data_IF_778934711455
#
_entry.id   IF_778934711455
#
_cell.length_a   1.000
_cell.length_b   1.000
_cell.length_c   1.000
_cell.angle_alpha   90.00
_cell.angle_beta   90.00
_cell.angle_gamma   90.00
#
_symmetry.space_group_name_H-M   'P 1'
#
loop_
_entity.id
_entity.type
_entity.pdbx_description
1 polymer ?
#
# COMPACT_ATOMS: atom_id res chain seq x y z
N UNK A 1 -2.83 -16.71 5.76
CA UNK A 1 -4.33 -16.40 5.08
C UNK A 1 -4.13 -16.57 3.37
N UNK A 2 -5.26 -17.24 2.67
CA UNK A 2 -5.16 -16.97 1.22
C UNK A 2 -6.61 -15.57 0.96
N UNK A 3 -5.96 -15.31 -0.19
CA UNK A 3 -7.75 -14.27 -0.24
C UNK A 3 -8.22 -15.30 -1.61
N UNK A 4 -9.63 -15.08 -1.44
CA UNK A 4 -10.47 -15.61 -2.35
C UNK A 4 -11.13 -14.40 -3.27
N UNK A 5 -11.88 -15.08 -4.06
CA UNK A 5 -12.82 -14.10 -5.02
C UNK A 5 -12.74 -14.52 -6.30
N UNK A 6 -11.80 -15.43 -7.04
CA UNK A 6 -11.35 -15.37 -8.67
C UNK A 6 -12.49 -16.03 -9.55
N UNK A 7 -13.30 -17.09 -8.83
CA UNK A 7 -14.48 -17.82 -9.02
C UNK A 7 -15.31 -16.09 -9.78
N UNK A 8 -15.53 -16.34 -11.30
CA UNK A 8 -16.82 -15.54 -11.62
C UNK A 8 -15.89 -13.90 -11.86
N UNK A 9 -14.72 -13.72 -11.54
CA UNK A 9 -13.94 -12.51 -11.66
C UNK A 9 -13.78 -11.70 -13.12
N UNK A 10 -13.94 -12.46 -14.01
CA UNK A 10 -13.97 -12.23 -15.20
C UNK A 10 -15.35 -11.56 -15.90
N UNK A 11 -16.20 -11.99 -15.52
CA UNK A 11 -17.65 -11.16 -15.75
C UNK A 11 -17.85 -10.48 -14.82
N UNK A 12 -17.70 -10.49 -13.93
CA UNK A 12 -17.42 -8.82 -13.05
C UNK A 12 -16.56 -7.75 -13.32
N UNK A 13 -15.41 -8.12 -13.73
CA UNK A 13 -14.58 -7.26 -14.19
C UNK A 13 -14.85 -6.65 -15.74
N UNK A 14 -15.91 -7.30 -16.74
CA UNK A 14 -16.27 -6.92 -17.91
C UNK A 14 -17.55 -5.91 -17.31
N UNK A 15 -18.54 -6.27 -16.29
CA UNK A 15 -19.24 -5.22 -15.40
C UNK A 15 -18.95 -4.26 -14.97
N UNK A 16 -18.01 -4.08 -14.55
CA UNK A 16 -16.84 -3.40 -13.70
C UNK A 16 -17.12 -1.94 -14.78
N UNK A 17 -16.18 -2.50 -15.87
CA UNK A 17 -15.77 -1.84 -16.43
C UNK A 17 -16.86 -0.99 -17.41
N UNK A 18 -18.23 -1.54 -17.87
CA UNK A 18 -18.98 -0.91 -18.25
C UNK A 18 -20.21 0.28 -17.31
N UNK A 19 -19.51 -0.07 -15.97
CA UNK A 19 -20.32 0.98 -15.27
C UNK A 19 -18.82 2.01 -14.87
N UNK A 20 -18.07 1.91 -15.88
CA UNK A 20 -17.27 3.29 -15.83
C UNK A 20 -15.77 3.11 -14.89
N UNK A 21 -15.49 2.12 -13.85
CA UNK A 21 -14.05 1.72 -13.53
C UNK A 21 -13.44 1.40 -14.10
N UNK A 22 -12.11 2.00 -14.38
CA UNK A 22 -10.89 2.07 -14.67
C UNK A 22 -9.41 1.41 -14.14
N UNK A 23 -9.93 1.06 -12.47
CA UNK A 23 -8.84 0.25 -12.45
C UNK A 23 -9.23 -0.72 -10.97
N UNK A 24 -8.84 -1.73 -10.67
CA UNK A 24 -9.35 -2.20 -10.25
C UNK A 24 -8.20 -2.85 -8.55
N UNK A 25 -8.47 -3.32 -7.41
CA UNK A 25 -7.75 -3.59 -6.42
C UNK A 25 -7.55 -4.97 -5.65
N UNK A 26 -6.97 -5.70 -5.53
CA UNK A 26 -6.96 -6.95 -4.64
C UNK A 26 -6.05 -6.61 -3.77
N UNK A 27 -5.90 -7.53 -2.50
CA UNK A 27 -5.12 -7.53 -1.11
C UNK A 27 -5.16 -8.52 -1.14
N UNK A 28 -3.73 -9.19 -0.44
CA UNK A 28 -3.42 -10.07 0.34
C UNK A 28 -3.04 -10.29 1.02
N UNK A 29 -3.03 -10.54 1.90
CA UNK A 29 -2.71 -10.93 4.06
C UNK A 29 -1.54 -11.54 4.48
N UNK A 30 -0.32 -10.73 4.64
CA UNK A 30 1.00 -11.61 5.23
C UNK A 30 0.99 -11.00 6.68
N UNK A 31 0.79 -12.37 7.39
CA UNK A 31 0.82 -11.93 8.63
C UNK A 31 2.42 -12.19 9.54
N UNK A 32 2.85 -11.38 10.33
CA UNK A 32 4.12 -11.47 10.68
C UNK A 32 3.95 -12.58 12.36
N UNK A 33 4.63 -13.57 12.61
CA UNK A 33 4.36 -14.39 13.85
C UNK A 33 5.48 -14.89 14.14
N UNK A 34 5.32 -15.90 15.04
CA UNK A 34 5.90 -16.96 15.40
C UNK A 34 6.35 -18.04 14.00
N UNK A 35 6.95 -18.62 13.50
CA UNK A 35 7.00 -19.34 12.06
C UNK A 35 6.34 -19.00 11.28
N UNK A 36 5.83 -17.88 10.95
CA UNK A 36 4.89 -17.48 9.88
C UNK A 36 5.38 -15.65 9.55
N UNK A 37 5.32 -15.51 8.11
CA UNK A 37 4.66 -16.47 6.93
C UNK A 37 5.19 -17.38 6.93
N UNK A 38 5.04 -18.45 6.30
CA UNK A 38 5.49 -19.83 5.35
C UNK A 38 5.55 -19.01 4.12
N UNK A 39 6.42 -19.69 3.36
CA UNK A 39 6.72 -19.68 1.84
C UNK A 39 5.71 -20.05 1.15
N UNK A 40 5.32 -20.59 1.73
CA UNK A 40 3.60 -21.71 0.58
C UNK A 40 2.69 -20.62 1.16
N UNK A 41 2.42 -19.54 1.85
CA UNK A 41 1.48 -18.50 2.06
C UNK A 41 2.30 -17.60 1.39
N UNK A 42 3.04 -17.05 1.16
CA UNK A 42 3.33 -15.79 0.10
C UNK A 42 3.16 -16.37 -0.74
N UNK A 43 3.76 -17.50 -1.87
CA UNK A 43 4.13 -18.08 -3.18
C UNK A 43 1.88 -18.47 -3.72
N UNK A 44 1.14 -19.03 -2.82
CA UNK A 44 0.02 -18.75 -2.95
C UNK A 44 -0.56 -17.80 -3.27
N UNK A 45 -0.13 -16.43 -2.17
CA UNK A 45 -1.08 -15.16 -2.62
C UNK A 45 -0.43 -14.39 -3.56
N UNK A 46 0.94 -14.75 -3.95
CA UNK A 46 1.46 -13.97 -5.18
C UNK A 46 1.06 -14.21 -5.81
N UNK A 47 0.68 -15.83 -6.70
CA UNK A 47 0.24 -16.69 -7.43
C UNK A 47 -1.29 -16.17 -7.66
N UNK A 48 -2.35 -16.11 -6.50
CA UNK A 48 -3.42 -15.57 -6.81
C UNK A 48 -3.83 -13.85 -7.25
N UNK A 49 -2.71 -12.64 -6.97
CA UNK A 49 -2.32 -11.89 -7.24
C UNK A 49 -2.41 -11.81 -8.44
N UNK A 50 -1.61 -12.25 -9.07
CA UNK A 50 -0.77 -12.42 -10.62
C UNK A 50 -2.08 -12.56 -11.56
N UNK A 51 -2.80 -13.62 -11.33
CA UNK A 51 -3.93 -14.28 -11.63
C UNK A 51 -4.81 -13.28 -11.96
N UNK A 52 -4.97 -12.17 -10.64
CA UNK A 52 -6.33 -11.57 -10.59
C UNK A 52 -5.48 -10.22 -11.49
N UNK A 53 -4.58 -9.91 -11.33
CA UNK A 53 -3.61 -8.80 -12.50
C UNK A 53 -4.30 -9.29 -13.86
N UNK A 54 -3.67 -10.32 -14.25
CA UNK A 54 -3.71 -10.97 -15.66
C UNK A 54 -5.62 -10.25 -16.13
N UNK A 55 -6.61 -11.27 -15.12
CA UNK A 55 -7.57 -10.78 -15.59
C UNK A 55 -8.22 -9.31 -15.49
N UNK A 56 -7.60 -8.76 -14.83
CA UNK A 56 -8.36 -6.94 -14.80
C UNK A 56 -7.62 -6.33 -15.98
N UNK A 57 -6.24 -6.86 -16.67
CA UNK A 57 -5.56 -6.38 -17.71
C UNK A 57 -6.43 -7.00 -18.55
N UNK A 58 -6.81 -8.47 -19.08
CA UNK A 58 -7.69 -8.80 -20.02
C UNK A 58 -9.01 -7.65 -20.61
N UNK A 59 -9.51 -7.45 -18.91
CA UNK A 59 -11.16 -6.36 -18.82
C UNK A 59 -10.67 -5.13 -19.48
N UNK A 60 -9.69 -4.82 -19.78
CA UNK A 60 -9.09 -3.07 -19.99
C UNK A 60 -8.92 -2.14 -18.47
N UNK A 61 -8.73 -2.89 -17.09
CA UNK A 61 -8.43 -1.98 -16.02
C UNK A 61 -7.20 -2.43 -15.72
N UNK A 62 -6.89 -1.61 -14.92
CA UNK A 62 -5.08 -1.33 -14.23
C UNK A 62 -5.49 -2.19 -12.89
N UNK A 63 -4.46 -2.94 -12.72
CA UNK A 63 -5.07 -3.89 -11.55
C UNK A 63 -3.83 -2.68 -10.28
N UNK A 64 -4.27 -3.03 -9.34
CA UNK A 64 -3.43 -2.75 -8.17
C UNK A 64 -3.37 -3.76 -7.39
N UNK A 65 -1.95 -4.40 -7.22
CA UNK A 65 -1.37 -5.36 -6.71
C UNK A 65 -1.22 -5.05 -5.06
N UNK A 66 -1.50 -5.61 -4.36
CA UNK A 66 -1.57 -5.14 -2.57
C UNK A 66 -0.69 -6.68 -2.00
N UNK A 67 0.38 -7.03 -1.89
CA UNK A 67 0.67 -7.88 -0.92
C UNK A 67 1.24 -6.93 0.18
N UNK A 68 -0.01 -7.01 1.21
CA UNK A 68 0.11 -5.94 2.57
C UNK A 68 0.79 -7.06 3.76
N UNK A 69 1.87 -6.93 4.18
CA UNK A 69 2.33 -7.61 5.21
C UNK A 69 1.74 -6.77 6.59
N UNK A 70 1.22 -7.61 7.40
CA UNK A 70 0.63 -6.45 8.48
C UNK A 70 1.54 -6.06 9.77
N UNK A 71 1.38 -5.00 10.25
CA UNK A 71 1.86 -4.13 11.34
C UNK A 71 1.66 -5.20 12.46
N UNK A 72 0.74 -6.08 12.39
CA UNK A 72 0.29 -6.64 14.17
C UNK A 72 1.68 -7.39 14.83
N UNK A 73 1.96 -7.22 15.84
CA UNK A 73 2.95 -7.54 16.69
C UNK A 73 3.90 -7.24 17.11
N UNK A 74 5.02 -7.73 17.52
CA UNK A 74 6.21 -7.22 18.49
C UNK A 74 7.40 -6.93 17.56
N UNK A 75 7.65 -7.82 16.51
CA UNK A 75 8.40 -7.83 15.45
C UNK A 75 9.56 -6.34 15.11
N UNK A 76 10.23 -6.48 14.74
CA UNK A 76 11.48 -5.15 14.73
C UNK A 76 11.40 -5.38 13.03
N UNK A 77 11.27 -3.97 12.44
CA UNK A 77 11.94 -3.15 11.09
C UNK A 77 12.35 -4.23 10.32
N UNK A 78 13.63 -4.92 10.90
CA UNK A 78 14.13 -5.57 10.36
C UNK A 78 13.31 -7.15 10.23
N UNK A 79 13.02 -7.29 10.82
CA UNK A 79 12.21 -8.64 10.37
C UNK A 79 11.03 -8.65 9.10
N UNK A 80 10.03 -7.40 9.83
CA UNK A 80 9.12 -5.93 8.44
C UNK A 80 10.34 -6.56 7.05
N UNK A 81 11.17 -5.75 6.86
CA UNK A 81 11.94 -5.69 5.98
C UNK A 81 12.13 -7.14 5.02
N UNK A 82 12.40 -8.44 5.25
CA UNK A 82 13.16 -9.68 5.41
C UNK A 82 11.39 -10.15 4.41
N UNK A 83 10.32 -9.59 5.15
CA UNK A 83 9.14 -10.48 5.08
C UNK A 83 8.65 -9.94 4.01
N UNK A 84 8.51 -8.04 3.93
CA UNK A 84 8.27 -7.88 2.61
C UNK A 84 9.18 -8.05 1.04
N UNK A 85 10.38 -7.96 1.85
CA UNK A 85 11.21 -8.33 0.62
C UNK A 85 10.71 -9.71 -0.70
N UNK A 86 10.76 -11.01 0.52
CA UNK A 86 10.32 -12.50 0.71
C UNK A 86 8.73 -12.52 -0.19
N UNK A 87 8.06 -11.15 -0.13
CA UNK A 87 6.57 -11.31 -0.88
C UNK A 87 6.85 -10.38 -1.91
N UNK A 88 7.99 -9.14 -1.90
CA UNK A 88 7.37 -9.19 -3.10
C UNK A 88 8.12 -9.26 -4.39
N UNK A 89 9.47 -10.57 -4.04
CA UNK A 89 9.85 -11.31 -5.01
C UNK A 89 9.30 -12.19 -5.40
N UNK A 90 8.29 -12.85 -4.62
CA UNK A 90 7.24 -13.97 -5.34
C UNK A 90 6.09 -13.20 -5.90
N UNK A 91 5.88 -11.91 -5.67
CA UNK A 91 4.72 -11.36 -6.05
C UNK A 91 5.28 -10.88 -8.10
N UNK A 92 6.43 -10.59 -7.93
CA UNK A 92 6.88 -9.96 -9.38
C UNK A 92 7.21 -11.09 -10.16
N UNK A 93 7.96 -12.60 -9.72
CA UNK A 93 7.84 -13.59 -10.48
C UNK A 93 6.65 -14.26 -10.76
N UNK A 94 5.81 -14.37 -10.06
CA UNK A 94 4.12 -14.59 -10.53
C UNK A 94 3.55 -13.68 -11.41
N UNK A 95 3.70 -12.75 -11.25
CA UNK A 95 3.50 -11.88 -12.46
C UNK A 95 4.12 -11.62 -13.73
N UNK A 96 5.47 -11.66 -13.87
CA UNK A 96 6.28 -12.46 -14.63
C UNK A 96 5.76 -13.65 -15.81
N UNK A 97 5.74 -14.94 -14.32
CA UNK A 97 5.32 -15.95 -15.50
C UNK A 97 3.64 -16.20 -15.56
N UNK A 98 2.81 -15.21 -15.23
CA UNK A 98 1.40 -14.82 -16.09
C UNK A 98 1.06 -13.77 -16.89
N UNK A 99 2.65 -13.65 -17.56
CA UNK A 99 2.48 -12.42 -18.40
C UNK A 99 1.87 -11.00 -18.47
N UNK A 100 1.60 -10.80 -17.29
CA UNK A 100 1.40 -9.05 -16.75
C UNK A 100 2.14 -8.17 -17.30
N UNK A 101 1.35 -7.07 -17.70
CA UNK A 101 2.55 -5.90 -18.36
C UNK A 101 2.81 -4.77 -17.04
N UNK A 102 3.37 -4.85 -16.63
CA UNK A 102 4.07 -4.00 -15.08
C UNK A 102 3.85 -2.65 -15.67
N UNK A 103 4.09 -2.23 -16.89
CA UNK A 103 3.48 -0.80 -17.45
C UNK A 103 2.11 -0.27 -16.85
N UNK A 104 1.33 -1.20 -17.28
CA UNK A 104 -0.30 -1.28 -16.47
C UNK A 104 -0.63 -1.54 -15.69
N UNK A 105 -0.01 -1.32 -14.16
CA UNK A 105 -0.40 -1.72 -13.08
C UNK A 105 0.09 -0.53 -12.23
N UNK A 106 -0.10 -0.91 -10.55
CA UNK A 106 0.50 0.04 -9.57
C UNK A 106 0.67 -1.20 -9.17
N UNK A 107 1.80 -0.69 -7.87
CA UNK A 107 1.98 -1.26 -6.22
C UNK A 107 1.42 -0.91 -5.28
N UNK A 108 0.61 -1.16 -4.26
CA UNK A 108 0.49 -1.14 -3.11
C UNK A 108 0.68 -1.66 -2.03
N UNK A 109 1.64 -1.71 -1.56
CA UNK A 109 2.51 -1.91 -0.54
C UNK A 109 2.27 -1.81 0.80
N UNK A 110 2.52 -2.37 2.05
CA UNK A 110 3.00 -1.66 3.62
C UNK A 110 4.13 -0.77 3.04
N UNK A 111 4.17 0.00 3.90
CA UNK A 111 5.79 0.54 4.40
C UNK A 111 6.44 -0.21 5.28
N UNK A 112 7.63 -0.66 5.03
CA UNK A 112 8.38 -1.30 6.24
C UNK A 112 8.29 -0.72 7.53
N UNK A 113 7.93 -1.14 8.65
CA UNK A 113 7.87 -0.47 9.61
C UNK A 113 8.06 -1.60 10.83
N UNK A 114 8.31 -1.29 12.16
CA UNK A 114 8.53 -1.78 13.35
C UNK A 114 7.04 -2.44 13.83
N UNK A 115 6.56 -3.71 14.04
CA UNK A 115 5.02 -4.31 14.96
C UNK A 115 4.81 -2.98 15.62
N UNK A 116 3.16 -2.80 15.75
CA UNK A 116 2.48 -1.71 16.42
C UNK A 116 2.71 -1.83 18.10
N UNK A 117 3.31 -3.13 18.29
CA UNK A 117 3.75 -3.13 19.90
C UNK A 117 4.64 -3.83 20.32
N UNK A 118 5.90 -3.48 19.00
CA UNK A 118 7.42 -3.43 19.06
C UNK A 118 8.04 -2.09 20.50
N UNK A 119 8.32 -2.69 21.33
CA UNK A 119 9.14 -1.74 21.91
C UNK A 119 9.93 -0.54 21.58
N UNK A 120 10.66 -0.80 20.68
CA UNK A 120 11.50 0.19 19.96
C UNK A 120 11.15 0.05 18.77
N UNK A 121 10.38 0.94 18.42
CA UNK A 121 9.05 1.48 17.08
C UNK A 121 10.49 2.42 16.22
N UNK A 122 10.69 2.55 14.91
CA UNK A 122 11.40 2.67 14.17
C UNK A 122 10.98 3.95 14.00
N UNK A 123 11.85 4.86 13.13
CA UNK A 123 11.28 6.46 13.26
C UNK A 123 11.18 6.44 11.71
N UNK A 124 10.49 7.60 11.29
CA UNK A 124 10.28 8.15 9.83
C UNK A 124 11.40 8.25 8.85
N UNK A 125 12.83 8.17 9.12
CA UNK A 125 13.92 8.47 8.37
C UNK A 125 14.09 6.57 8.20
N UNK A 126 14.27 5.83 8.91
CA UNK A 126 14.31 4.36 9.13
C UNK A 126 13.27 3.80 8.20
N UNK A 127 12.35 3.74 8.38
CA UNK A 127 11.05 3.38 8.06
C UNK A 127 11.34 4.02 6.31
N UNK A 128 11.93 5.25 6.15
CA UNK A 128 11.76 5.69 4.59
C UNK A 128 13.29 4.79 3.68
N UNK A 129 14.24 4.23 4.83
CA UNK A 129 15.37 3.79 4.24
C UNK A 129 15.54 2.35 3.95
N UNK A 130 14.63 1.79 5.15
CA UNK A 130 14.01 0.35 5.15
C UNK A 130 12.99 0.29 3.79
N UNK A 131 12.12 1.04 3.49
CA UNK A 131 10.88 1.00 2.54
C UNK A 131 11.76 0.89 1.08
N UNK A 132 12.46 1.64 0.73
CA UNK A 132 13.11 2.43 -0.29
C UNK A 132 14.62 1.28 -1.05
N UNK A 133 15.12 0.75 0.34
CA UNK A 133 15.84 -0.50 0.06
C UNK A 133 15.24 -1.96 -0.52
N UNK A 134 13.84 -2.27 0.18
CA UNK A 134 13.20 -3.19 0.15
C UNK A 134 12.35 -2.89 -1.55
N UNK A 135 12.25 -1.87 -2.12
CA UNK A 135 11.46 -1.44 -3.19
C UNK A 135 12.63 -1.43 -4.34
N UNK A 136 13.60 -0.67 -4.15
CA UNK A 136 14.78 -0.90 -5.24
C UNK A 136 15.41 -2.34 -5.54
N UNK A 137 14.96 -3.26 -4.36
CA UNK A 137 16.03 -4.98 -4.97
C UNK A 137 14.59 -5.24 -5.90
N UNK A 138 13.40 -5.40 -5.12
CA UNK A 138 12.11 -6.18 -5.92
C UNK A 138 11.47 -5.87 -6.80
N UNK A 139 11.24 -4.33 -6.78
CA UNK A 139 10.28 -3.79 -7.77
C UNK A 139 10.65 -3.61 -8.99
N UNK A 140 10.12 -4.20 -10.28
CA UNK A 140 10.94 -3.89 -11.72
C UNK A 140 10.81 -2.40 -11.98
N UNK A 141 11.56 -1.23 -12.42
CA UNK A 141 11.06 0.07 -13.06
C UNK A 141 10.18 0.58 -13.75
N UNK A 142 9.62 -0.62 -14.79
CA UNK A 142 8.82 -0.65 -15.09
C UNK A 142 7.61 -0.35 -15.05
N UNK A 143 7.47 -0.67 -13.61
CA UNK A 143 6.29 -0.29 -12.40
C UNK A 143 5.84 1.00 -12.25
N UNK A 144 4.71 1.66 -13.31
CA UNK A 144 4.84 3.21 -13.60
C UNK A 144 4.81 3.92 -11.73
N UNK A 145 4.21 3.44 -10.76
CA UNK A 145 4.19 4.13 -9.89
C UNK A 145 3.66 3.15 -8.34
N UNK A 146 3.83 3.73 -7.22
CA UNK A 146 3.77 2.50 -5.44
C UNK A 146 2.79 3.64 -4.89
N UNK A 147 1.71 3.06 -5.00
CA UNK A 147 0.85 4.03 -3.55
C UNK A 147 0.65 3.01 -2.51
N UNK A 148 0.80 3.59 -1.95
CA UNK A 148 1.14 3.00 -0.26
C UNK A 148 -0.09 3.04 0.37
N UNK A 149 -0.40 2.00 1.36
CA UNK A 149 -1.33 1.54 2.38
C UNK A 149 -1.19 2.42 3.58
N UNK A 150 -1.55 2.82 4.29
CA UNK A 150 -1.55 3.49 6.03
C UNK A 150 -1.60 2.40 6.76
N UNK A 151 -2.25 1.29 6.44
CA UNK A 151 -2.21 0.19 7.27
C UNK A 151 -2.64 0.40 8.41
N UNK A 152 -2.24 0.49 9.92
CA UNK A 152 -2.72 0.37 11.20
C UNK A 152 -1.82 1.76 11.76
N UNK A 153 -1.17 2.47 11.01
CA UNK A 153 -0.54 3.75 11.49
C UNK A 153 -1.63 4.85 11.93
N UNK A 154 -1.19 5.46 12.67
CA UNK A 154 -1.97 6.79 13.32
C UNK A 154 -2.04 7.72 11.92
N UNK A 155 -3.10 8.91 11.51
CA UNK A 155 -3.47 10.14 10.44
C UNK A 155 -1.60 10.35 10.11
N UNK A 156 -0.99 11.01 11.39
CA UNK A 156 0.08 11.65 11.10
C UNK A 156 1.35 10.91 10.74
N UNK A 157 1.44 9.65 11.87
CA UNK A 157 2.34 8.61 11.26
C UNK A 157 2.56 8.05 10.28
N UNK A 158 1.48 7.89 9.31
CA UNK A 158 1.41 7.64 8.18
C UNK A 158 1.44 8.62 6.72
N UNK A 159 1.43 9.82 7.66
CA UNK A 159 1.92 11.04 6.60
C UNK A 159 3.03 11.70 6.30
N UNK A 160 3.79 11.49 8.57
CA UNK A 160 5.31 11.72 8.49
C UNK A 160 6.41 10.74 7.42
N UNK A 161 5.88 9.47 7.68
CA UNK A 161 6.59 8.21 7.33
C UNK A 161 6.07 8.42 5.56
N UNK A 162 5.01 8.93 5.27
CA UNK A 162 5.47 8.94 3.60
C UNK A 162 6.06 10.31 3.10
N UNK A 163 5.93 11.20 4.20
CA UNK A 163 6.87 12.20 3.53
C UNK A 163 8.46 12.04 3.78
N UNK A 164 9.19 11.23 4.64
CA UNK A 164 10.43 11.24 4.42
C UNK A 164 10.50 10.36 3.80
N UNK A 165 9.69 9.28 3.32
CA UNK A 165 9.83 7.98 1.63
C UNK A 165 9.79 9.11 0.40
N UNK A 166 9.44 9.98 0.50
CA UNK A 166 9.26 10.78 -0.75
C UNK A 166 10.16 11.94 -0.27
N UNK A 167 11.01 12.29 0.31
CA UNK A 167 12.04 13.09 0.11
C UNK A 167 13.20 12.39 0.36
N UNK A 168 13.21 10.92 0.72
CA UNK A 168 14.23 9.88 0.54
C UNK A 168 14.60 9.52 -0.81
N UNK A 169 13.59 9.19 -1.60
CA UNK A 169 13.16 8.52 -3.09
C UNK A 169 13.43 9.93 -3.87
N UNK A 170 13.13 11.05 -3.60
CA UNK A 170 13.62 12.32 -4.70
C UNK A 170 15.68 12.18 -4.48
N UNK A 171 16.04 11.58 -3.30
CA UNK A 171 17.63 12.06 -3.75
C UNK A 171 18.35 10.68 -4.17
N UNK A 172 17.44 9.39 -4.35
CA UNK A 172 17.97 8.52 -4.68
C UNK A 172 17.60 8.55 -6.48
N UNK A 173 16.96 9.60 -6.67
CA UNK A 173 16.19 8.98 -8.13
C UNK A 173 15.48 7.57 -8.28
N UNK A 174 14.57 7.40 -7.58
CA UNK A 174 13.66 5.97 -7.78
C UNK A 174 12.96 6.32 -8.94
N UNK A 175 12.56 5.15 -9.79
CA UNK A 175 12.23 5.40 -10.90
C UNK A 175 10.59 5.01 -11.33
N UNK A 176 9.84 4.59 -9.78
CA UNK A 176 8.42 5.10 -9.72
C UNK A 176 7.89 6.19 -9.41
N UNK A 177 6.84 6.68 -9.36
CA UNK A 177 5.90 7.70 -8.70
C UNK A 177 5.66 6.81 -7.34
N UNK A 178 5.95 7.78 -6.14
CA UNK A 178 5.38 7.29 -5.02
C UNK A 178 4.28 8.17 -4.88
N UNK A 179 3.30 7.80 -4.12
CA UNK A 179 1.84 7.96 -3.67
C UNK A 179 0.91 7.08 -2.44
N UNK A 180 -0.15 7.57 -2.46
CA UNK A 180 -0.88 7.00 -1.36
C UNK A 180 -2.06 6.47 -1.33
N UNK A 181 -2.62 5.17 -0.67
CA UNK A 181 -3.71 4.80 -1.27
C UNK A 181 -4.33 4.52 0.17
N UNK A 182 -4.76 5.23 0.65
CA UNK A 182 -4.90 5.37 2.03
C UNK A 182 -6.54 5.25 2.25
N UNK A 183 -6.96 4.38 3.38
CA UNK A 183 -8.40 4.40 4.31
C UNK A 183 -8.62 5.10 5.37
N UNK A 184 -8.07 4.42 6.49
CA UNK A 184 -8.32 5.21 7.65
C UNK A 184 -7.08 6.43 7.39
N UNK A 185 -6.13 6.20 7.37
CA UNK A 185 -5.27 7.53 7.03
C UNK A 185 -5.89 8.80 6.47
N UNK A 186 -6.82 8.77 5.64
CA UNK A 186 -7.62 10.04 5.23
C UNK A 186 -8.87 9.76 6.03
N UNK A 187 -9.76 8.90 6.56
CA UNK A 187 -10.97 8.89 7.12
C UNK A 187 -11.08 8.98 8.09
N UNK A 188 -10.49 8.24 9.09
CA UNK A 188 -10.87 8.32 10.60
C UNK A 188 -10.79 9.94 11.38
N UNK A 189 -10.40 10.86 10.78
CA UNK A 189 -10.32 11.95 11.73
C UNK A 189 -11.80 12.52 10.81
N UNK A 190 -12.13 12.64 9.75
CA UNK A 190 -13.30 13.02 8.93
C UNK A 190 -14.24 12.27 9.66
N UNK A 191 -14.27 11.00 9.77
CA UNK A 191 -15.58 9.91 10.30
C UNK A 191 -15.84 10.55 11.63
N UNK A 192 -15.05 10.85 12.92
CA UNK A 192 -14.76 11.11 14.01
C UNK A 192 -15.46 12.38 14.21
N UNK A 193 -15.41 13.30 13.34
CA UNK A 193 -15.99 14.67 13.42
C UNK A 193 -17.42 14.75 12.65
N UNK A 194 -17.66 13.73 11.70
CA UNK A 194 -19.29 13.81 11.11
C UNK A 194 -19.90 12.90 12.29
N UNK A 195 -19.53 11.80 13.20
CA UNK A 195 -20.41 11.22 14.05
C UNK A 195 -21.61 10.73 13.62
N UNK A 196 -21.70 10.55 12.65
CA UNK A 196 -23.17 9.89 12.09
C UNK A 196 -24.54 10.97 11.77
N UNK A 197 -23.73 12.17 12.11
CA UNK A 197 -24.65 13.50 12.15
C UNK A 197 -24.71 14.47 10.64
N UNK A 198 -26.11 14.12 10.07
CA UNK A 198 -26.11 15.36 8.74
C UNK A 198 -26.08 16.86 9.01
N UNK A 199 -26.19 17.30 9.98
CA UNK A 199 -25.73 18.58 10.48
C UNK A 199 -24.17 19.07 10.72
N UNK A 200 -23.23 17.69 10.75
CA UNK A 200 -21.50 17.56 10.84
C UNK A 200 -21.32 17.59 9.21
N UNK A 201 -21.85 17.40 8.15
CA UNK A 201 -21.79 17.11 6.91
C UNK A 201 -19.90 18.47 6.29
N UNK A 202 -20.41 19.27 6.90
CA UNK A 202 -19.29 20.58 6.39
C UNK A 202 -18.07 20.57 7.23
N UNK A 203 -17.95 19.81 8.73
CA UNK A 203 -17.21 19.97 8.90
C UNK A 203 -16.38 18.63 8.92
N UNK A 204 -16.94 17.73 8.76
CA UNK A 204 -16.27 16.49 7.95
C UNK A 204 -15.46 16.33 6.48
N UNK A 205 -16.27 17.49 5.92
CA UNK A 205 -15.63 17.42 4.38
C UNK A 205 -14.50 18.03 4.81
N UNK A 206 -14.31 19.66 5.57
CA UNK A 206 -13.43 20.41 5.79
C UNK A 206 -12.47 19.56 6.55
N UNK A 207 -12.48 18.46 7.25
CA UNK A 207 -11.20 17.52 7.75
C UNK A 207 -10.97 16.80 7.12
N UNK A 208 -11.41 15.98 6.04
CA UNK A 208 -10.95 15.28 4.62
C UNK A 208 -10.21 16.00 4.19
N UNK A 209 -10.51 17.15 3.49
CA UNK A 209 -9.99 18.19 2.97
C UNK A 209 -8.60 18.19 3.17
N UNK A 210 -8.40 18.84 4.75
CA UNK A 210 -7.43 19.17 5.66
C UNK A 210 -6.08 18.08 5.41
N UNK A 211 -7.27 16.55 5.51
CA UNK A 211 -6.35 15.10 5.37
C UNK A 211 -5.42 15.17 4.29
N UNK A 212 -6.33 15.21 3.32
CA UNK A 212 -5.91 15.23 1.83
C UNK A 212 -5.05 16.00 1.36
N UNK A 213 -5.01 17.54 1.96
CA UNK A 213 -4.18 18.81 1.96
C UNK A 213 -2.38 18.09 2.47
N UNK A 214 -2.66 17.64 3.66
CA UNK A 214 -1.45 17.16 4.46
C UNK A 214 -0.81 15.96 3.54
N UNK A 215 -1.69 15.19 3.63
CA UNK A 215 -1.03 13.72 2.53
C UNK A 215 -0.37 14.38 1.50
N UNK A 216 -0.99 15.17 0.68
CA UNK A 216 -0.64 15.75 -0.75
C UNK A 216 0.76 16.55 -0.07
N UNK A 217 0.98 17.28 0.43
CA UNK A 217 2.12 17.90 0.90
C UNK A 217 3.70 16.67 1.16
N UNK A 218 3.04 15.91 2.16
CA UNK A 218 3.67 14.30 2.21
C UNK A 218 4.35 13.63 0.91
N UNK A 219 3.27 13.11 -0.01
CA UNK A 219 3.80 13.17 -1.16
C UNK A 219 4.42 13.81 -1.65
N UNK A 220 4.79 15.24 -1.60
CA UNK A 220 5.91 16.01 -2.09
C UNK A 220 7.26 16.29 -1.82
N UNK A 221 7.40 15.35 -0.29
CA UNK A 221 8.28 16.00 0.15
C UNK A 221 8.46 17.40 1.33
N UNK A 222 7.63 17.81 1.36
CA UNK A 222 7.27 18.74 1.71
C UNK A 222 6.33 19.03 3.07
N UNK A 223 5.62 17.94 3.85
CA UNK A 223 4.77 18.36 4.79
C UNK A 223 6.03 18.78 6.17
N UNK A 224 5.29 19.40 6.79
CA UNK A 224 6.23 19.85 8.23
C UNK A 224 5.20 19.88 9.29
N UNK A 225 5.33 19.73 10.31
CA UNK A 225 4.52 19.34 11.70
C UNK A 225 3.70 20.59 11.58
N UNK A 226 3.99 21.77 11.56
CA UNK A 226 3.02 23.39 11.57
C UNK A 226 1.66 23.45 10.45
N UNK A 227 2.03 22.16 9.96
CA UNK A 227 0.65 22.31 8.65
C UNK A 227 -0.11 21.58 9.28
N UNK A 228 0.07 20.85 10.33
CA UNK A 228 -1.07 20.48 11.08
C UNK A 228 -1.41 20.85 12.05
N UNK A 229 -1.22 22.10 12.42
CA UNK A 229 -1.15 23.00 13.76
C UNK A 229 -2.73 24.01 13.29
#
# INVERSE_FOLDING_TARGET
MITDGLDGLRDRLAEYYEIGARFTKWRAVITIGDGIPSQYCIDANAHLLARFAALSQEAGLVPIVEPETLMDGDHSIEHCHEVTLNALHSTYDQLARQRVDLRGTLLKPNMVISGKDAAERADANEVAERTLDALMREVPAAVPGIVFLSGGQSDDEATENLDAISRAAEGMNTPWELSFSYGRGLQAAPLQAWGGSAANTEAAQQEYYRRAMLTSAARQGKYTPDMSA
#
